data_IF_547415131274
#
_entry.id   IF_547415131274
#
_cell.length_a   1.000
_cell.length_b   1.000
_cell.length_c   1.000
_cell.angle_alpha   90.00
_cell.angle_beta   90.00
_cell.angle_gamma   90.00
#
_symmetry.space_group_name_H-M   'P 1'
#
loop_
_entity.id
_entity.type
_entity.pdbx_description
1 polymer ?
#
# COMPACT_ATOMS: atom_id res chain seq x y z
N UNK A 1 -30.56 27.94 2.94
CA UNK A 1 -29.06 27.81 3.63
C UNK A 1 -28.54 26.79 2.57
N UNK A 2 -27.89 26.83 1.55
CA UNK A 2 -27.40 25.92 0.73
C UNK A 2 -26.21 25.48 1.71
N UNK A 3 -26.10 24.12 2.65
CA UNK A 3 -25.46 24.24 3.16
C UNK A 3 -24.15 22.58 3.37
N UNK A 4 -23.44 23.04 3.17
CA UNK A 4 -21.83 21.74 2.72
C UNK A 4 -20.95 22.38 2.61
N UNK A 5 -19.77 22.34 2.25
CA UNK A 5 -18.94 22.51 0.86
C UNK A 5 -18.64 23.20 0.00
N UNK A 6 -19.13 21.56 -0.51
CA UNK A 6 -19.28 21.85 -2.13
C UNK A 6 -21.10 21.46 -2.57
N UNK A 7 -21.98 22.66 -1.91
CA UNK A 7 -23.06 22.16 -1.96
C UNK A 7 -23.82 22.09 -3.45
N UNK A 8 -22.80 22.51 -4.58
CA UNK A 8 -23.35 22.32 -5.75
C UNK A 8 -22.84 20.98 -5.89
N UNK A 9 -22.56 20.29 -5.55
CA UNK A 9 -21.75 18.56 -6.11
C UNK A 9 -23.31 17.80 -5.76
N UNK A 10 -23.06 16.51 -6.68
CA UNK A 10 -23.57 15.10 -6.57
C UNK A 10 -23.38 14.49 -5.04
N UNK A 11 -24.23 13.63 -4.50
CA UNK A 11 -23.41 12.79 -3.41
C UNK A 11 -24.23 11.78 -3.83
N UNK A 12 -23.21 10.63 -3.48
CA UNK A 12 -24.41 9.11 -3.95
C UNK A 12 -23.61 8.07 -2.42
N UNK A 13 -24.27 7.37 -1.74
CA UNK A 13 -24.32 6.83 -0.63
C UNK A 13 -23.91 5.55 -1.27
N UNK A 14 -22.33 4.48 -0.67
CA UNK A 14 -22.43 3.57 -0.91
C UNK A 14 -22.66 2.70 0.49
N UNK A 15 -23.84 1.87 0.64
CA UNK A 15 -23.51 0.98 1.89
C UNK A 15 -22.67 -0.26 2.07
N UNK A 16 -21.67 -0.34 2.66
CA UNK A 16 -20.82 -1.12 3.04
C UNK A 16 -20.72 -1.84 4.39
N UNK A 17 -21.04 -0.89 5.53
CA UNK A 17 -20.65 -0.95 6.95
C UNK A 17 -21.31 -1.63 7.71
N UNK A 18 -22.84 -2.06 6.97
CA UNK A 18 -23.93 -2.40 7.75
C UNK A 18 -24.35 -4.00 7.75
N UNK A 19 -22.82 -4.51 8.01
CA UNK A 19 -22.56 -6.06 8.47
C UNK A 19 -21.13 -6.34 7.94
N UNK A 20 -21.29 -7.86 8.15
CA UNK A 20 -19.24 -8.22 7.79
C UNK A 20 -18.75 -7.87 6.95
N UNK A 21 -17.56 -7.35 7.31
CA UNK A 21 -16.66 -6.66 5.78
C UNK A 21 -15.79 -7.80 5.46
N UNK A 22 -16.05 -7.77 4.08
CA UNK A 22 -15.25 -8.82 3.57
C UNK A 22 -14.06 -7.76 2.23
N UNK A 23 -13.40 -8.48 2.02
CA UNK A 23 -12.13 -7.97 0.90
C UNK A 23 -12.76 -7.72 -0.49
N UNK A 24 -13.67 -8.67 -0.62
CA UNK A 24 -14.50 -8.61 -1.97
C UNK A 24 -15.59 -7.23 -2.09
N UNK A 25 -16.32 -7.29 -0.85
CA UNK A 25 -17.13 -5.95 -0.68
C UNK A 25 -16.31 -4.59 -0.54
N UNK A 26 -15.26 -4.98 -0.35
CA UNK A 26 -14.32 -3.39 -0.12
C UNK A 26 -13.91 -3.22 -1.22
N UNK A 27 -13.36 -4.20 -2.20
CA UNK A 27 -12.59 -3.93 -3.42
C UNK A 27 -14.05 -3.42 -4.60
N UNK A 28 -15.48 -4.11 -4.19
CA UNK A 28 -16.36 -3.75 -5.01
C UNK A 28 -16.90 -2.08 -4.66
N UNK A 29 -16.44 -1.84 -3.46
CA UNK A 29 -16.73 -0.54 -2.99
C UNK A 29 -16.12 0.50 -3.82
N UNK A 30 -14.92 0.14 -3.48
CA UNK A 30 -13.73 1.21 -4.21
C UNK A 30 -13.73 1.51 -5.93
N UNK A 31 -14.21 0.48 -6.55
CA UNK A 31 -14.37 0.51 -8.17
C UNK A 31 -16.04 1.07 -8.72
N UNK A 32 -17.42 1.07 -7.31
CA UNK A 32 -18.56 0.99 -8.02
C UNK A 32 -18.38 2.33 -8.54
N UNK A 33 -19.07 2.51 -9.92
CA UNK A 33 -19.35 3.45 -10.84
C UNK A 33 -17.70 4.44 -10.79
N UNK A 34 -16.70 4.06 -10.71
CA UNK A 34 -15.97 5.16 -11.06
C UNK A 34 -15.55 5.80 -11.73
N UNK A 35 -16.45 5.70 -13.08
CA UNK A 35 -16.53 6.94 -13.68
C UNK A 35 -17.40 7.66 -13.92
N UNK A 36 -17.96 8.01 -13.22
CA UNK A 36 -19.11 8.78 -12.42
C UNK A 36 -18.54 9.75 -10.87
N UNK A 37 -18.54 8.74 -9.78
CA UNK A 37 -17.98 9.13 -8.98
C UNK A 37 -16.65 9.51 -8.35
N UNK A 38 -16.22 10.81 -8.70
CA UNK A 38 -14.77 11.31 -8.69
C UNK A 38 -13.85 11.24 -7.45
N UNK A 39 -14.93 11.67 -6.39
CA UNK A 39 -14.24 11.04 -4.98
C UNK A 39 -15.18 10.01 -3.80
N UNK A 40 -14.11 9.18 -3.35
CA UNK A 40 -14.68 8.45 -2.81
C UNK A 40 -14.23 9.18 -1.01
N UNK A 41 -15.32 9.28 -0.12
CA UNK A 41 -14.69 9.82 1.03
C UNK A 41 -14.96 8.52 1.90
N UNK A 42 -13.81 7.94 3.08
CA UNK A 42 -13.77 6.54 3.40
C UNK A 42 -13.27 6.92 4.80
N UNK A 43 -14.45 6.68 5.74
CA UNK A 43 -14.00 7.16 7.60
C UNK A 43 -14.36 6.04 8.47
N UNK A 44 -13.70 4.89 7.78
CA UNK A 44 -13.13 3.69 8.22
C UNK A 44 -12.04 3.19 8.16
N UNK A 45 -11.62 1.85 8.93
CA UNK A 45 -10.51 0.97 8.76
C UNK A 45 -10.81 -0.12 9.98
N UNK A 46 -9.41 -0.18 10.31
CA UNK A 46 -8.63 -1.27 11.34
C UNK A 46 -9.41 -0.60 12.50
N UNK A 47 -9.49 -1.32 13.49
CA UNK A 47 -9.85 -1.20 15.08
C UNK A 47 -8.46 -0.12 15.45
N UNK A 48 -9.44 1.55 15.91
CA UNK A 48 -8.14 2.34 16.31
C UNK A 48 -8.21 2.13 17.78
N UNK A 49 -7.09 1.03 18.10
CA UNK A 49 -7.09 0.15 19.89
C UNK A 49 -5.61 0.16 20.11
N UNK A 50 -4.52 0.85 19.33
CA UNK A 50 -3.48 0.80 19.69
C UNK A 50 -2.92 -0.28 19.50
N UNK A 51 -3.18 -1.44 18.96
CA UNK A 51 -2.93 -2.88 18.82
C UNK A 51 -2.74 -2.81 17.42
N UNK A 52 -3.94 -3.20 16.45
CA UNK A 52 -4.21 -3.57 15.79
C UNK A 52 -3.23 -3.08 14.38
N UNK A 53 -2.97 -4.20 13.64
CA UNK A 53 -1.77 -4.14 12.09
C UNK A 53 -2.64 -4.95 11.47
N UNK A 54 -3.27 -3.83 10.19
CA UNK A 54 -4.04 -4.17 9.45
C UNK A 54 -4.50 -3.30 8.32
N UNK A 55 -5.26 -3.68 7.22
CA UNK A 55 -5.44 -2.73 5.59
C UNK A 55 -5.99 -3.67 4.37
N UNK A 56 -5.71 -3.29 3.46
CA UNK A 56 -6.36 -3.28 2.19
C UNK A 56 -5.92 -4.70 1.89
N UNK A 57 -6.61 -6.27 2.21
CA UNK A 57 -6.51 -7.27 1.66
C UNK A 57 -6.21 -7.19 0.28
N UNK A 58 -5.86 -8.08 -0.32
CA UNK A 58 -5.41 -8.38 -1.70
C UNK A 58 -6.28 -7.78 -3.26
N UNK A 59 -7.61 -8.36 -2.86
CA UNK A 59 -8.72 -7.38 -3.89
C UNK A 59 -9.02 -5.76 -3.53
N UNK A 60 -8.93 -5.66 -2.19
CA UNK A 60 -9.21 -4.07 -2.05
C UNK A 60 -7.92 -3.43 -2.21
N UNK A 61 -6.92 -3.55 -1.85
CA UNK A 61 -5.68 -2.92 -2.43
C UNK A 61 -5.79 -3.10 -4.47
N UNK A 62 -5.87 -4.31 -4.91
CA UNK A 62 -6.07 -4.53 -6.35
C UNK A 62 -7.21 -3.15 -6.63
N UNK A 63 -8.14 -3.03 -6.11
CA UNK A 63 -9.45 -1.88 -6.51
C UNK A 63 -8.89 -0.43 -6.01
N UNK A 64 -8.05 -0.02 -5.11
CA UNK A 64 -7.45 0.75 -4.89
C UNK A 64 -6.56 1.68 -6.09
N UNK A 65 -5.64 0.31 -6.53
CA UNK A 65 -4.46 0.72 -7.66
C UNK A 65 -5.72 0.78 -8.79
N UNK A 66 -6.38 0.00 -9.05
CA UNK A 66 -7.33 0.10 -10.71
C UNK A 66 -8.13 1.34 -10.19
N UNK A 67 -8.65 1.57 -9.25
CA UNK A 67 -9.17 3.02 -9.11
C UNK A 67 -8.15 4.03 -9.36
N UNK A 68 -7.47 4.37 -9.11
CA UNK A 68 -6.40 5.50 -9.22
C UNK A 68 -5.63 5.34 -10.45
N UNK A 69 -5.57 4.04 -11.27
CA UNK A 69 -5.63 4.32 -12.69
C UNK A 69 -6.24 4.39 -13.69
N UNK A 70 -7.57 4.20 -13.13
CA UNK A 70 -8.53 3.86 -14.63
C UNK A 70 -9.72 4.70 -14.27
N UNK A 71 -10.10 4.65 -12.66
CA UNK A 71 -11.31 5.60 -12.55
C UNK A 71 -11.01 6.74 -12.96
N UNK A 72 -12.07 7.57 -13.42
CA UNK A 72 -12.32 8.88 -13.99
C UNK A 72 -11.90 9.73 -15.27
N UNK A 73 -12.09 8.30 -16.13
CA UNK A 73 -11.90 8.13 -17.53
C UNK A 73 -10.33 8.11 -17.31
N UNK A 74 -9.08 7.70 -16.49
CA UNK A 74 -8.48 7.84 -16.73
C UNK A 74 -7.26 8.69 -15.89
N UNK A 75 -8.37 9.55 -15.26
CA UNK A 75 -7.61 10.55 -14.53
C UNK A 75 -7.31 10.01 -13.18
N UNK A 76 -8.16 9.27 -12.77
CA UNK A 76 -7.47 8.45 -11.17
C UNK A 76 -9.09 8.66 -10.37
N UNK A 77 -9.41 7.72 -9.81
CA UNK A 77 -10.38 8.14 -8.30
C UNK A 77 -9.65 8.73 -7.57
N UNK A 78 -10.32 9.66 -6.68
CA UNK A 78 -9.57 9.91 -5.27
C UNK A 78 -10.24 9.58 -4.42
N UNK A 79 -9.60 8.81 -3.54
CA UNK A 79 -10.08 8.11 -2.22
C UNK A 79 -9.25 9.04 -1.11
N UNK A 80 -10.43 9.94 -0.63
CA UNK A 80 -10.20 10.22 0.74
C UNK A 80 -10.14 9.52 2.27
N UNK A 81 -9.76 9.48 2.87
CA UNK A 81 -9.06 8.49 4.54
C UNK A 81 -9.13 9.00 5.30
N UNK A 82 -9.93 9.10 6.28
CA UNK A 82 -9.60 9.57 7.64
C UNK A 82 -8.52 8.86 8.47
N UNK A 83 -7.82 9.83 8.83
CA UNK A 83 -6.57 9.07 9.77
C UNK A 83 -6.57 7.91 10.86
N UNK A 84 -8.10 8.17 11.56
CA UNK A 84 -7.64 7.23 12.86
C UNK A 84 -8.37 7.55 13.48
N UNK A 85 -8.68 7.57 14.72
CA UNK A 85 -9.30 7.90 15.91
C UNK A 85 -9.06 7.27 17.54
N UNK A 86 -7.88 6.70 17.55
CA UNK A 86 -6.58 5.98 18.28
C UNK A 86 -5.69 6.56 18.81
N UNK A 87 -5.74 7.95 18.78
CA UNK A 87 -4.75 8.82 19.52
C UNK A 87 -5.00 8.79 20.96
N UNK A 88 -6.06 8.35 21.98
CA UNK A 88 -5.99 8.38 22.92
C UNK A 88 -5.07 6.83 23.27
N UNK A 89 -5.67 5.88 22.83
CA UNK A 89 -4.34 4.58 22.64
C UNK A 89 -3.39 4.45 22.00
N UNK A 90 -2.50 5.84 22.01
CA UNK A 90 -1.52 5.91 21.22
C UNK A 90 -1.17 5.43 20.02
N UNK A 91 -2.00 5.21 19.32
CA UNK A 91 -2.55 4.83 18.29
C UNK A 91 -1.31 5.62 16.63
N UNK A 92 -1.09 4.77 15.91
CA UNK A 92 -0.49 5.66 14.32
C UNK A 92 -0.77 5.54 13.56
N UNK A 93 -0.91 6.09 12.74
CA UNK A 93 -1.98 5.66 11.35
C UNK A 93 -1.16 4.98 10.17
N UNK A 94 0.25 5.00 10.45
CA UNK A 94 1.24 3.85 10.04
C UNK A 94 1.25 2.38 9.95
N UNK A 95 0.28 1.97 11.23
CA UNK A 95 -0.61 0.74 11.30
C UNK A 95 -1.81 0.43 10.40
N UNK A 96 -2.39 1.62 9.37
CA UNK A 96 -3.57 1.34 9.14
C UNK A 96 -3.32 1.26 7.92
N UNK A 97 -3.13 0.51 7.16
CA UNK A 97 -2.68 0.47 5.41
C UNK A 97 -4.08 0.93 4.66
N UNK A 98 -5.00 0.92 4.88
CA UNK A 98 -5.93 2.07 4.14
C UNK A 98 -5.52 4.03 4.36
N UNK A 99 -4.82 4.29 5.68
CA UNK A 99 -4.57 5.45 5.71
C UNK A 99 -2.70 5.59 5.55
N UNK A 100 -2.58 4.20 5.30
CA UNK A 100 -0.75 4.89 5.11
C UNK A 100 -0.16 4.37 3.39
N UNK A 101 -1.65 4.07 2.90
CA UNK A 101 -2.03 3.51 1.73
C UNK A 101 -1.74 5.21 1.06
N UNK A 102 -0.39 4.87 -0.21
CA UNK A 102 0.03 5.83 -1.01
C UNK A 102 -1.05 6.06 -2.26
N UNK A 103 -2.04 5.48 -2.48
CA UNK A 103 -3.30 5.40 -3.23
C UNK A 103 -4.52 6.43 -2.15
N UNK A 104 -4.32 6.83 -1.40
CA UNK A 104 -5.19 7.31 -0.62
C UNK A 104 -4.67 8.76 0.05
N UNK A 105 -5.71 9.80 -0.22
CA UNK A 105 -5.56 10.89 0.49
C UNK A 105 -5.83 10.90 1.97
N UNK A 106 -4.98 11.13 3.01
CA UNK A 106 -5.19 10.44 4.43
C UNK A 106 -4.75 11.78 5.16
N UNK A 107 -6.13 12.23 5.72
CA UNK A 107 -6.96 13.21 6.14
C UNK A 107 -6.80 13.11 8.16
N UNK A 108 -5.91 14.47 8.39
CA UNK A 108 -6.22 14.17 9.86
C UNK A 108 -7.08 15.50 10.19
N UNK A 109 -7.48 15.05 11.86
CA UNK A 109 -8.44 16.20 12.65
C UNK A 109 -7.24 17.57 12.99
N UNK A 110 -7.79 18.76 12.92
CA UNK A 110 -7.58 19.65 13.73
C UNK A 110 -9.35 20.97 14.50
N UNK A 111 -9.10 20.88 15.76
CA UNK A 111 -10.30 21.47 16.29
C UNK A 111 -10.39 22.72 15.86
N UNK A 112 -11.40 23.86 16.69
CA UNK A 112 -11.57 25.21 16.04
C UNK A 112 -10.67 25.99 16.13
N UNK A 113 -9.40 26.12 17.09
CA UNK A 113 -8.48 26.88 17.33
C UNK A 113 -6.91 26.23 16.65
N UNK A 114 -6.82 25.31 15.99
CA UNK A 114 -6.35 24.40 14.96
C UNK A 114 -5.19 23.71 15.36
N UNK A 115 -5.61 23.04 16.48
CA UNK A 115 -4.74 22.07 17.50
C UNK A 115 -5.29 20.37 17.22
N UNK A 116 -4.57 19.33 17.23
CA UNK A 116 -4.79 18.04 17.21
C UNK A 116 -5.90 18.22 18.24
N UNK A 117 -6.55 17.50 18.19
CA UNK A 117 -7.60 16.86 19.56
C UNK A 117 -6.64 15.65 19.65
N UNK A 118 -7.35 15.26 21.04
CA UNK A 118 -7.02 13.83 22.09
C UNK A 118 -7.28 12.57 20.83
N UNK A 119 -8.04 12.24 20.04
CA UNK A 119 -8.46 11.32 19.46
C UNK A 119 -7.88 11.28 18.25
N UNK A 120 -7.12 12.08 17.56
CA UNK A 120 -6.44 12.14 16.16
C UNK A 120 -4.90 11.35 16.21
N UNK A 121 -4.94 10.89 15.06
CA UNK A 121 -3.95 9.94 15.31
C UNK A 121 -2.75 10.86 14.07
N UNK A 122 -1.59 10.46 14.45
CA UNK A 122 -0.40 10.87 13.99
C UNK A 122 0.53 10.03 12.86
N UNK A 123 0.75 10.27 12.28
CA UNK A 123 1.62 9.29 11.39
C UNK A 123 2.69 10.11 9.88
N UNK A 124 3.58 9.51 9.13
CA UNK A 124 4.63 10.13 8.30
C UNK A 124 3.47 10.11 7.17
N UNK A 125 2.66 9.51 6.86
CA UNK A 125 1.84 9.21 5.50
C UNK A 125 0.67 10.49 5.28
N UNK A 126 0.51 11.41 6.70
CA UNK A 126 -0.66 11.95 6.95
C UNK A 126 -0.40 13.31 5.66
N UNK A 127 -0.92 13.50 4.98
CA UNK A 127 -1.28 14.47 3.67
C UNK A 127 -1.67 16.13 4.16
N UNK A 128 -2.61 16.32 4.98
CA UNK A 128 -3.09 17.41 5.77
C UNK A 128 -4.24 17.02 6.77
N UNK A 129 -5.11 18.33 7.25
CA UNK A 129 -5.81 18.18 8.07
C UNK A 129 -6.88 19.16 7.65
N UNK A 130 -8.19 18.48 8.39
CA UNK A 130 -8.91 19.86 8.42
C UNK A 130 -10.07 19.96 9.54
N UNK A 131 -10.92 20.56 9.75
CA UNK A 131 -11.48 21.45 11.32
C UNK A 131 -12.56 19.87 11.64
N UNK A 132 -12.67 19.62 12.40
CA UNK A 132 -13.42 18.40 13.58
C UNK A 132 -13.69 19.11 14.93
N UNK A 133 -14.67 18.27 15.61
CA UNK A 133 -14.72 18.11 16.83
C UNK A 133 -13.66 18.96 17.92
N UNK A 134 -13.55 19.59 18.93
CA UNK A 134 -12.93 20.04 19.76
C UNK A 134 -12.59 18.76 20.94
N UNK A 135 -11.21 19.55 21.60
CA UNK A 135 -11.06 18.59 22.83
C UNK A 135 -11.72 18.70 23.68
N UNK A 136 -12.35 20.33 24.39
CA UNK A 136 -13.12 19.98 25.21
C UNK A 136 -14.39 20.42 25.02
N UNK A 137 -15.79 20.66 26.29
CA UNK A 137 -16.81 20.91 25.76
C UNK A 137 -17.26 22.18 26.01
N UNK A 138 -16.46 23.01 25.42
CA UNK A 138 -16.61 24.33 25.05
C UNK A 138 -16.29 24.62 23.46
N UNK A 139 -15.71 23.62 23.53
CA UNK A 139 -15.08 23.91 21.73
C UNK A 139 -16.15 23.14 21.12
N UNK A 140 -16.40 23.91 19.63
CA UNK A 140 -17.70 23.61 18.63
C UNK A 140 -17.37 22.21 18.17
N UNK A 141 -19.06 21.10 17.73
CA UNK A 141 -18.29 20.05 16.61
C UNK A 141 -18.99 20.37 15.34
N UNK A 142 -18.76 19.43 14.71
CA UNK A 142 -19.62 19.19 12.89
C UNK A 142 -20.84 19.58 13.34
N UNK A 143 -21.19 20.51 12.52
CA UNK A 143 -22.88 20.53 11.91
C UNK A 143 -23.45 19.70 10.89
N UNK A 144 -23.80 19.23 10.83
CA UNK A 144 -24.21 18.40 9.52
C UNK A 144 -25.74 17.82 9.28
N UNK A 145 -26.30 16.89 8.32
CA UNK A 145 -27.42 16.55 8.49
C UNK A 145 -27.74 15.19 9.17
N UNK A 146 -28.43 14.72 9.92
CA UNK A 146 -28.73 13.42 10.83
C UNK A 146 -30.19 12.80 10.52
N UNK A 147 -30.32 11.80 9.67
CA UNK A 147 -31.63 10.92 9.46
C UNK A 147 -31.91 10.75 10.63
N UNK A 148 -31.57 10.42 12.04
CA UNK A 148 -32.13 9.86 13.13
C UNK A 148 -32.55 10.91 13.90
N UNK A 149 -32.44 11.78 13.71
CA UNK A 149 -33.27 13.38 14.34
C UNK A 149 -33.90 13.86 14.19
N UNK A 150 -35.29 13.43 14.01
CA UNK A 150 -36.35 14.09 13.75
C UNK A 150 -36.65 13.30 12.13
N UNK A 151 -38.08 13.17 12.16
CA UNK A 151 -38.91 12.89 11.32
C UNK A 151 -38.69 13.66 9.51
N UNK A 152 -37.36 13.36 9.29
CA UNK A 152 -37.17 13.43 7.81
C UNK A 152 -36.41 15.19 7.58
N UNK A 153 -35.87 15.93 8.61
CA UNK A 153 -35.35 17.34 8.49
C UNK A 153 -34.21 17.53 9.93
N UNK A 154 -33.26 15.94 10.11
CA UNK A 154 -32.45 16.11 10.94
C UNK A 154 -31.59 16.73 10.83
N UNK A 155 -30.91 17.23 11.58
CA UNK A 155 -29.70 18.11 11.86
C UNK A 155 -28.57 17.70 13.46
N UNK A 156 -27.82 17.59 13.34
CA UNK A 156 -26.48 17.45 14.41
C UNK A 156 -25.77 18.71 14.60
N UNK A 157 -25.28 18.96 15.67
CA UNK A 157 -24.37 19.63 15.85
C UNK A 157 -23.31 18.58 16.85
N UNK A 158 -23.12 17.84 16.88
CA UNK A 158 -22.35 16.73 17.56
C UNK A 158 -21.80 15.51 16.68
N UNK A 159 -21.37 15.76 15.22
CA UNK A 159 -20.61 14.78 14.36
C UNK A 159 -19.51 15.35 14.85
N UNK A 160 -18.01 14.11 15.25
CA UNK A 160 -17.08 14.18 16.10
C UNK A 160 -16.21 13.13 15.38
N UNK A 161 -14.82 13.49 15.67
CA UNK A 161 -13.75 12.25 15.04
C UNK A 161 -12.97 12.89 14.15
N UNK A 162 -12.22 12.14 13.47
CA UNK A 162 -11.43 12.33 11.85
C UNK A 162 -12.37 12.07 10.92
N UNK A 163 -13.42 11.15 11.33
CA UNK A 163 -14.76 10.54 10.30
C UNK A 163 -15.42 11.94 10.00
N UNK A 164 -15.19 13.46 10.78
CA UNK A 164 -16.07 14.38 10.68
C UNK A 164 -15.09 15.47 9.65
N UNK A 165 -13.44 15.38 9.35
CA UNK A 165 -12.46 15.84 8.93
C UNK A 165 -12.87 15.61 7.31
N UNK A 166 -12.15 14.00 7.49
CA UNK A 166 -12.36 13.75 6.23
C UNK A 166 -13.51 13.79 5.03
N UNK A 167 -15.20 13.80 5.21
CA UNK A 167 -16.19 14.47 4.14
C UNK A 167 -15.70 16.15 4.10
N UNK A 168 -15.10 16.67 4.99
CA UNK A 168 -14.89 18.27 4.60
C UNK A 168 -13.86 18.32 3.40
N UNK A 169 -12.79 17.49 3.72
CA UNK A 169 -11.78 17.36 2.77
C UNK A 169 -12.14 16.91 1.42
N UNK A 170 -12.47 16.03 1.40
CA UNK A 170 -13.84 15.56 -0.04
C UNK A 170 -14.55 16.55 -0.37
N UNK A 171 -15.27 17.60 0.52
CA UNK A 171 -15.71 19.13 0.00
C UNK A 171 -14.86 19.48 -0.90
N UNK A 172 -13.58 19.80 0.01
CA UNK A 172 -12.69 21.32 -0.71
C UNK A 172 -12.39 20.64 -1.89
N UNK A 173 -11.68 19.62 -2.29
CA UNK A 173 -11.24 18.41 -3.46
C UNK A 173 -12.77 18.92 -4.26
N UNK A 174 -13.62 18.63 -4.00
CA UNK A 174 -14.76 18.37 -5.10
C UNK A 174 -14.69 20.28 -5.49
N UNK A 175 -14.78 21.34 -4.53
CA UNK A 175 -14.34 22.52 -5.18
C UNK A 175 -13.01 22.88 -6.32
N UNK A 176 -12.10 22.54 -6.09
CA UNK A 176 -11.11 22.31 -6.78
C UNK A 176 -10.94 21.60 -7.93
N UNK A 177 -12.09 20.12 -7.71
CA UNK A 177 -12.07 19.26 -9.13
C UNK A 177 -13.38 20.32 -10.35
N UNK A 178 -13.81 21.15 -9.77
CA UNK A 178 -14.41 21.98 -10.23
C UNK A 178 -14.26 23.13 -10.83
N UNK A 179 -12.93 23.42 -10.36
CA UNK A 179 -12.33 24.84 -10.83
C UNK A 179 -10.92 23.82 -11.98
N UNK A 180 -10.41 23.07 -11.32
CA UNK A 180 -9.43 22.20 -12.62
C UNK A 180 -9.84 20.46 -12.45
N UNK A 181 -10.58 20.46 -13.28
CA UNK A 181 -10.73 18.41 -13.20
C UNK A 181 -9.58 17.79 -13.12
N UNK A 182 -8.58 17.80 -13.13
CA UNK A 182 -7.48 17.20 -13.26
C UNK A 182 -5.88 17.46 -11.98
N UNK A 183 -6.50 17.56 -11.02
CA UNK A 183 -6.00 18.34 -9.83
C UNK A 183 -5.01 17.15 -8.58
N UNK A 184 -3.95 17.89 -8.13
CA UNK A 184 -3.28 16.77 -6.82
C UNK A 184 -2.72 18.31 -6.08
N UNK A 185 -3.00 18.15 -4.69
CA UNK A 185 -2.29 18.66 -3.70
C UNK A 185 -2.68 20.02 -3.11
N UNK A 186 -2.09 20.50 -1.68
CA UNK A 186 -2.76 21.48 -0.80
C UNK A 186 -1.86 22.07 0.13
N UNK A 187 -1.85 22.57 0.72
CA UNK A 187 -0.61 23.91 1.67
C UNK A 187 -1.03 23.80 2.99
N UNK A 188 0.55 24.11 3.81
CA UNK A 188 0.31 24.16 5.15
C UNK A 188 -0.11 25.25 6.23
N UNK A 189 -0.94 25.58 7.62
CA UNK A 189 -0.26 26.54 8.52
C UNK A 189 -0.78 25.43 9.63
N UNK A 190 0.32 26.27 10.69
CA UNK A 190 0.32 25.58 12.53
C UNK A 190 0.47 24.06 12.92
N UNK A 191 1.32 23.79 13.49
CA UNK A 191 2.09 22.61 14.21
C UNK A 191 3.47 22.46 14.26
N UNK A 192 4.15 21.28 14.89
CA UNK A 192 5.53 20.92 15.01
C UNK A 192 6.11 20.28 13.76
N UNK A 193 6.76 21.35 13.23
CA UNK A 193 6.98 21.57 11.65
C UNK A 193 8.35 20.98 11.40
N UNK A 194 8.53 20.37 10.21
CA UNK A 194 9.97 20.30 10.43
C UNK A 194 10.02 20.77 8.22
N UNK A 195 11.21 21.36 8.08
CA UNK A 195 11.33 21.69 6.97
C UNK A 195 12.08 20.14 6.48
N UNK A 196 11.41 19.91 5.27
CA UNK A 196 12.30 18.83 4.56
C UNK A 196 13.34 19.87 3.17
N UNK A 197 14.57 19.27 3.01
CA UNK A 197 15.11 20.26 1.68
C UNK A 197 14.68 20.19 0.27
N UNK A 198 13.47 20.28 0.46
CA UNK A 198 12.48 20.57 -1.13
C UNK A 198 12.24 21.97 -0.67
N UNK A 199 11.61 22.42 0.84
CA UNK A 199 11.28 23.59 1.44
C UNK A 199 9.88 23.35 1.69
N UNK A 200 9.18 22.21 1.87
CA UNK A 200 8.29 22.21 2.16
C UNK A 200 7.80 21.82 3.70
N UNK A 201 6.99 22.48 4.39
CA UNK A 201 6.39 21.72 6.10
C UNK A 201 5.74 20.77 5.91
N UNK A 202 6.22 20.34 6.98
CA UNK A 202 5.31 18.97 7.07
C UNK A 202 5.56 18.39 8.73
N UNK A 203 4.27 17.76 9.27
CA UNK A 203 4.09 17.99 10.80
C UNK A 203 3.59 16.02 10.78
N UNK A 204 3.92 15.30 11.36
CA UNK A 204 3.26 13.97 12.07
C UNK A 204 1.87 14.02 12.62
N UNK A 205 1.66 15.01 12.60
CA UNK A 205 0.04 15.64 13.83
C UNK A 205 -0.56 16.38 12.22
N UNK A 206 0.10 17.28 11.55
CA UNK A 206 -0.98 18.27 10.42
C UNK A 206 -0.32 17.75 9.26
N UNK A 207 0.04 16.99 8.63
CA UNK A 207 0.70 16.47 7.44
C UNK A 207 1.55 17.91 7.06
N UNK A 208 0.78 18.18 5.54
CA UNK A 208 1.54 19.44 5.20
C UNK A 208 -0.01 20.31 5.25
N UNK A 209 -0.34 20.30 6.38
CA UNK A 209 -0.94 21.27 6.90
C UNK A 209 -3.09 21.22 7.33
N UNK A 210 -3.34 22.61 7.19
CA UNK A 210 -4.51 23.31 7.23
C UNK A 210 -5.05 23.16 6.04
N UNK A 211 -6.15 21.97 5.15
CA UNK A 211 -6.57 22.85 4.08
C UNK A 211 -7.36 23.68 4.49
N UNK A 212 -6.97 25.05 2.72
CA UNK A 212 -7.66 26.20 2.88
C UNK A 212 -8.26 26.30 1.75
N UNK A 213 -9.80 26.36 1.09
CA UNK A 213 -10.55 26.16 0.11
C UNK A 213 -10.10 27.24 -0.90
N UNK A 214 -9.80 28.46 -0.18
CA UNK A 214 -9.53 29.60 -0.93
C UNK A 214 -7.95 29.39 -2.13
N UNK A 215 -6.54 28.69 -1.43
CA UNK A 215 -5.90 28.27 -1.64
C UNK A 215 -5.72 27.10 -2.69
N UNK A 216 -6.71 26.17 -1.70
CA UNK A 216 -6.65 24.76 -2.84
C UNK A 216 -7.44 25.18 -4.24
N UNK A 217 -8.36 26.13 -4.29
CA UNK A 217 -9.30 26.75 -5.36
C UNK A 217 -8.28 27.19 -6.29
N UNK A 218 -7.27 28.21 -5.77
CA UNK A 218 -6.55 29.15 -6.60
C UNK A 218 -5.13 28.27 -6.80
N UNK A 219 -4.43 27.47 -6.53
CA UNK A 219 -3.32 26.56 -6.67
C UNK A 219 -3.81 25.80 -8.11
N UNK A 220 -5.22 25.41 -7.75
CA UNK A 220 -5.95 24.47 -8.51
C UNK A 220 -5.68 25.35 -10.30
N UNK A 221 -5.87 26.34 -10.12
CA UNK A 221 -6.25 27.25 -11.51
C UNK A 221 -4.92 27.15 -12.13
N UNK A 222 -3.75 27.69 -11.60
CA UNK A 222 -2.46 27.71 -12.05
C UNK A 222 -1.62 26.18 -11.91
N UNK A 223 -2.21 25.04 -11.52
CA UNK A 223 -1.50 23.85 -11.45
C UNK A 223 -1.31 23.02 -12.83
N UNK A 224 0.06 22.75 -12.73
CA UNK A 224 0.42 22.02 -14.30
C UNK A 224 0.18 20.58 -13.72
N UNK A 225 -0.58 19.93 -14.67
CA UNK A 225 -0.23 18.06 -14.62
C UNK A 225 1.13 17.98 -14.29
N UNK A 226 1.36 17.23 -13.45
CA UNK A 226 2.43 15.93 -12.94
C UNK A 226 2.56 15.31 -14.41
N UNK A 227 4.21 14.89 -14.75
CA UNK A 227 4.18 13.65 -15.33
C UNK A 227 3.74 12.36 -14.59
N UNK A 228 3.75 11.31 -15.14
CA UNK A 228 3.33 9.91 -14.83
C UNK A 228 4.41 9.68 -14.04
N UNK A 229 3.69 8.92 -12.59
CA UNK A 229 4.66 8.40 -11.69
C UNK A 229 5.46 7.51 -11.80
N UNK A 230 6.56 7.11 -11.29
CA UNK A 230 7.44 5.83 -11.74
C UNK A 230 8.25 5.61 -10.60
N UNK A 231 8.82 4.63 -10.14
CA UNK A 231 8.88 3.70 -9.02
C UNK A 231 10.45 2.91 -9.42
N UNK A 232 11.58 3.24 -8.29
CA UNK A 232 12.48 2.81 -7.93
C UNK A 232 12.69 1.78 -7.04
N UNK A 233 12.79 0.40 -6.75
CA UNK A 233 12.38 -0.36 -5.90
C UNK A 233 13.75 -1.14 -5.62
N UNK A 234 14.30 -1.33 -4.06
CA UNK A 234 15.27 -2.40 -3.49
C UNK A 234 15.09 -3.54 -3.87
N UNK A 235 16.06 -4.38 -4.25
CA UNK A 235 16.08 -5.78 -3.64
C UNK A 235 15.31 -5.95 -2.32
N UNK A 236 14.63 -7.12 -1.91
CA UNK A 236 14.10 -7.38 -0.57
C UNK A 236 15.69 -7.40 0.10
N UNK A 237 16.48 -7.08 1.33
CA UNK A 237 17.48 -7.24 1.83
C UNK A 237 17.46 -7.89 2.88
N UNK A 238 17.31 -9.06 2.57
CA UNK A 238 18.00 -10.27 4.09
C UNK A 238 19.03 -9.93 5.05
N UNK A 239 18.57 -9.23 6.18
CA UNK A 239 19.25 -8.61 7.16
C UNK A 239 20.01 -9.60 8.39
N UNK A 240 18.87 -10.31 9.07
CA UNK A 240 18.42 -11.30 10.30
C UNK A 240 19.84 -10.79 11.58
N UNK A 241 19.32 -9.27 11.66
CA UNK A 241 20.08 -8.62 12.56
C UNK A 241 19.12 -8.75 14.00
N UNK A 242 19.57 -8.70 14.69
CA UNK A 242 19.20 -8.51 16.37
C UNK A 242 18.89 -6.75 16.59
N UNK A 243 17.87 -6.56 16.94
CA UNK A 243 17.66 -4.88 17.16
C UNK A 243 17.98 -4.37 18.19
N UNK A 244 19.31 -4.17 19.22
CA UNK A 244 19.22 -3.51 20.42
C UNK A 244 18.87 -3.17 21.38
N UNK A 245 18.75 -3.91 22.48
CA UNK A 245 18.06 -3.39 23.44
C UNK A 245 18.51 -1.91 24.07
N UNK A 246 17.78 -1.33 25.26
CA UNK A 246 17.74 -0.16 25.62
C UNK A 246 17.88 1.34 24.77
N UNK A 247 17.50 1.21 23.78
CA UNK A 247 16.79 2.38 23.11
C UNK A 247 18.45 2.80 22.12
N UNK A 248 19.20 1.81 21.64
CA UNK A 248 19.90 1.82 20.79
C UNK A 248 19.63 1.47 19.57
N UNK A 249 20.52 2.24 18.47
CA UNK A 249 19.38 2.01 16.87
C UNK A 249 20.34 0.63 16.68
N UNK A 250 19.46 -0.32 15.62
CA UNK A 250 19.89 -0.90 14.68
C UNK A 250 19.89 0.03 13.28
N UNK A 251 20.82 0.33 13.10
CA UNK A 251 21.40 1.31 11.75
C UNK A 251 21.29 0.32 10.46
N UNK A 252 20.85 0.98 9.13
CA UNK A 252 20.76 0.10 7.90
C UNK A 252 20.72 0.77 7.06
N UNK A 253 21.54 1.12 5.87
CA UNK A 253 22.40 1.76 4.98
C UNK A 253 21.77 1.30 3.58
N UNK A 254 21.10 2.33 2.77
CA UNK A 254 20.83 1.79 1.52
C UNK A 254 21.02 2.99 0.33
N UNK A 255 22.16 2.61 -0.55
CA UNK A 255 22.32 3.66 -1.07
C UNK A 255 21.50 3.60 -2.50
N UNK A 256 21.32 4.82 -2.94
CA UNK A 256 20.79 5.14 -4.38
C UNK A 256 21.61 6.29 -5.09
N UNK A 257 21.78 5.42 -6.31
CA UNK A 257 22.73 5.85 -7.28
C UNK A 257 22.02 7.14 -8.70
N UNK A 258 23.33 8.13 -8.73
CA UNK A 258 22.37 9.00 -9.35
C UNK A 258 21.86 7.64 -10.80
N UNK A 259 22.72 7.10 -11.66
CA UNK A 259 22.33 6.20 -12.70
C UNK A 259 21.14 5.59 -12.06
N UNK A 260 20.80 4.62 -10.76
CA UNK A 260 19.39 4.19 -10.64
C UNK A 260 18.53 5.05 -10.77
N UNK A 261 18.49 6.43 -10.52
CA UNK A 261 17.43 7.69 -10.02
C UNK A 261 17.14 7.56 -11.63
N UNK A 262 17.93 8.17 -12.35
CA UNK A 262 17.88 8.55 -13.61
C UNK A 262 17.55 7.07 -14.66
N UNK A 263 17.64 5.65 -14.22
CA UNK A 263 16.83 5.25 -15.12
C UNK A 263 15.76 4.87 -15.00
N UNK A 264 15.35 5.24 -13.87
CA UNK A 264 13.99 4.52 -13.33
C UNK A 264 12.87 6.18 -13.42
N UNK A 265 13.68 7.33 -14.35
CA UNK A 265 13.26 8.52 -14.04
C UNK A 265 12.68 9.29 -13.05
N UNK A 266 13.49 8.89 -12.20
CA UNK A 266 12.95 9.68 -10.77
C UNK A 266 13.83 10.87 -10.72
N UNK A 267 13.47 12.02 -10.62
CA UNK A 267 14.21 13.38 -10.37
C UNK A 267 13.93 14.21 -8.86
N UNK A 268 12.50 13.87 -8.81
CA UNK A 268 12.09 14.19 -7.23
C UNK A 268 10.77 13.24 -6.57
N UNK A 269 10.73 13.06 -5.29
CA UNK A 269 10.16 12.27 -4.42
C UNK A 269 8.77 13.05 -4.59
N UNK A 270 7.82 11.67 -4.54
CA UNK A 270 6.05 11.73 -4.00
C UNK A 270 6.08 10.84 -2.93
N UNK A 271 5.91 9.69 -3.25
CA UNK A 271 5.79 8.76 -1.81
C UNK A 271 7.57 7.79 -1.63
N UNK A 272 7.37 7.58 -0.35
CA UNK A 272 8.71 6.60 -0.25
C UNK A 272 7.97 5.69 0.51
N UNK A 273 8.21 4.02 0.62
CA UNK A 273 7.47 3.63 1.14
C UNK A 273 8.58 1.98 1.85
N UNK A 274 8.46 1.62 2.92
CA UNK A 274 9.50 0.65 3.92
C UNK A 274 8.78 -0.54 4.13
N UNK A 275 9.31 -1.43 3.62
CA UNK A 275 8.16 -2.61 3.95
C UNK A 275 9.61 -3.39 5.09
N UNK A 276 9.00 -3.77 5.62
CA UNK A 276 9.95 -4.83 6.76
C UNK A 276 9.22 -5.61 7.44
N UNK A 277 10.03 -6.85 7.46
CA UNK A 277 9.46 -8.17 8.32
C UNK A 277 10.78 -8.30 9.19
N UNK A 278 9.72 -8.46 10.84
CA UNK A 278 10.63 -8.48 11.80
C UNK A 278 9.64 -9.76 13.14
N UNK A 279 10.59 -9.97 13.79
CA UNK A 279 10.14 -10.66 15.12
C UNK A 279 10.34 -9.79 16.15
N UNK A 280 9.21 -10.02 17.57
CA UNK A 280 9.54 -8.90 18.08
C UNK A 280 8.64 -9.52 19.47
N UNK A 281 9.52 -9.91 20.83
CA UNK A 281 8.43 -10.48 21.81
C UNK A 281 6.87 -9.57 22.07
N UNK A 282 7.42 -8.20 21.81
CA UNK A 282 6.45 -6.80 21.65
C UNK A 282 6.42 -5.65 21.05
N UNK A 283 5.21 -6.13 19.74
CA UNK A 283 5.46 -5.14 18.79
C UNK A 283 5.48 -3.52 19.05
N UNK A 284 4.98 -3.24 20.05
CA UNK A 284 4.29 -2.06 20.12
C UNK A 284 5.44 -1.22 21.15
N UNK A 285 6.60 -2.26 21.33
CA UNK A 285 8.04 -1.20 21.88
C UNK A 285 9.11 -0.75 20.84
N UNK A 286 8.44 -0.86 19.41
CA UNK A 286 9.43 -0.61 18.28
C UNK A 286 9.32 1.00 18.09
N UNK A 287 10.19 1.73 17.40
CA UNK A 287 10.18 3.06 16.74
C UNK A 287 10.67 2.50 15.86
N UNK A 288 10.68 3.21 14.66
CA UNK A 288 11.07 3.23 13.21
C UNK A 288 11.32 4.38 12.15
N UNK A 289 12.20 4.63 12.01
CA UNK A 289 12.67 5.55 11.55
C UNK A 289 13.32 5.76 10.08
N UNK A 290 13.22 6.65 9.38
CA UNK A 290 13.79 6.58 7.67
C UNK A 290 14.18 8.10 7.77
N UNK A 291 15.43 7.88 7.23
CA UNK A 291 16.28 9.43 7.18
C UNK A 291 16.42 9.58 5.68
N UNK A 292 15.92 10.57 4.76
CA UNK A 292 16.22 10.85 3.03
C UNK A 292 17.88 11.06 3.09
N UNK A 293 18.52 11.08 2.00
CA UNK A 293 19.82 11.21 1.79
C UNK A 293 19.96 12.80 2.26
N UNK A 294 18.92 13.68 2.30
CA UNK A 294 19.12 15.34 2.42
C UNK A 294 18.54 15.30 3.78
N UNK A 295 18.72 14.80 4.66
CA UNK A 295 18.57 14.64 5.92
C UNK A 295 17.27 14.79 6.68
N UNK A 296 16.11 14.68 5.98
CA UNK A 296 14.64 14.23 6.65
C UNK A 296 14.16 13.41 6.93
N UNK A 297 14.27 13.49 8.63
CA UNK A 297 13.70 12.04 9.32
C UNK A 297 12.02 12.60 9.52
N UNK A 298 11.61 10.90 9.14
CA UNK A 298 10.77 10.26 9.40
C UNK A 298 10.46 9.15 10.14
N UNK A 299 9.52 9.85 11.12
CA UNK A 299 9.13 8.59 11.79
C UNK A 299 8.03 7.44 11.33
N UNK A 300 8.29 6.52 10.93
CA UNK A 300 7.55 5.45 10.37
C UNK A 300 6.57 5.03 11.37
N UNK A 301 7.21 4.22 12.49
CA UNK A 301 6.37 3.78 13.62
C UNK A 301 7.00 4.27 14.83
N UNK A 302 5.61 4.83 16.06
CA UNK A 302 6.00 5.16 17.43
C UNK A 302 5.51 3.80 17.84
N UNK A 303 6.17 3.67 19.10
CA UNK A 303 5.90 3.11 20.14
C UNK A 303 4.56 3.14 20.63
N UNK A 304 3.68 2.09 20.83
CA UNK A 304 1.99 1.50 21.32
C UNK A 304 2.20 1.15 22.14
N UNK A 305 1.95 1.44 23.68
CA UNK A 305 1.75 1.15 24.76
C UNK A 305 0.74 -0.35 24.73
N UNK A 306 0.17 -0.20 24.10
CA UNK A 306 -1.46 -1.43 24.23
C UNK A 306 -0.85 -2.56 23.51
N UNK A 307 -0.13 -2.05 22.50
CA UNK A 307 0.39 -3.44 21.32
C UNK A 307 1.54 -4.23 21.86
N UNK A 308 1.28 -5.54 22.76
CA UNK A 308 1.94 -6.14 23.38
C UNK A 308 2.02 -7.42 22.61
N UNK A 309 1.93 -7.12 21.39
CA UNK A 309 1.35 -8.33 20.22
C UNK A 309 3.16 -9.33 20.15
N UNK A 310 3.25 -10.70 19.95
CA UNK A 310 4.53 -11.56 19.89
C UNK A 310 4.34 -11.91 18.20
N UNK A 311 3.67 -11.03 17.68
CA UNK A 311 3.58 -11.55 15.74
C UNK A 311 4.55 -11.03 15.27
N UNK A 312 4.99 -9.98 15.74
CA UNK A 312 5.99 -8.61 14.71
C UNK A 312 5.31 -8.47 13.78
N UNK A 313 5.71 -8.01 12.49
CA UNK A 313 5.48 -7.21 11.24
C UNK A 313 5.72 -8.02 10.27
N UNK A 314 5.21 -8.39 8.96
CA UNK A 314 5.06 -9.87 8.13
C UNK A 314 5.29 -9.44 7.20
N UNK A 315 6.38 -8.63 6.43
CA UNK A 315 5.59 -7.79 5.41
C UNK A 315 5.20 -6.31 5.38
N UNK A 316 5.01 -6.10 6.37
CA UNK A 316 4.25 -4.78 6.50
C UNK A 316 5.42 -3.44 6.02
N UNK A 317 4.17 -2.75 5.01
CA UNK A 317 4.84 -1.68 4.19
C UNK A 317 4.36 -0.23 5.01
N UNK A 318 5.20 0.48 5.41
CA UNK A 318 4.97 2.11 6.07
C UNK A 318 5.36 2.83 5.01
N UNK A 319 4.50 4.41 4.82
CA UNK A 319 4.69 4.89 3.83
C UNK A 319 5.62 6.55 4.73
N UNK A 320 5.66 7.48 4.12
CA UNK A 320 5.84 8.85 4.37
C UNK A 320 6.17 10.05 2.81
N UNK A 321 4.84 10.96 3.05
CA UNK A 321 5.28 11.97 2.14
C UNK A 321 6.07 13.10 2.64
N UNK A 322 6.67 13.06 3.59
CA UNK A 322 7.89 13.51 4.13
C UNK A 322 9.07 14.31 3.26
N UNK A 323 9.28 13.48 2.69
CA UNK A 323 10.40 13.64 1.77
C UNK A 323 9.76 14.31 0.06
N UNK A 324 8.79 14.85 0.03
CA UNK A 324 8.05 15.08 -0.81
C UNK A 324 9.10 16.02 -2.05
N UNK A 325 9.25 16.35 -3.19
CA UNK A 325 9.99 16.90 -3.56
C UNK A 325 11.44 17.00 -4.14
N UNK A 326 12.05 16.12 -2.83
CA UNK A 326 13.54 15.97 -2.63
C UNK A 326 14.29 14.94 -3.49
N UNK A 327 15.28 14.90 -3.58
CA UNK A 327 16.11 14.13 -4.68
C UNK A 327 16.34 13.02 -3.88
N UNK A 328 16.08 11.63 -4.84
CA UNK A 328 15.98 10.32 -4.06
C UNK A 328 17.70 9.42 -4.26
N UNK A 329 19.04 10.32 -4.61
CA UNK A 329 20.18 9.74 -4.48
C UNK A 329 20.65 10.09 -3.42
N UNK A 330 21.67 9.13 -3.01
CA UNK A 330 22.06 9.14 -1.99
C UNK A 330 22.04 8.09 -0.90
N UNK A 331 22.41 8.33 0.46
CA UNK A 331 22.43 7.40 1.37
C UNK A 331 20.97 7.23 2.19
N UNK A 332 20.15 5.90 2.12
CA UNK A 332 18.89 6.34 2.83
C UNK A 332 19.20 5.28 4.35
N UNK A 333 18.92 5.82 5.34
CA UNK A 333 19.30 5.83 6.73
C UNK A 333 17.81 4.87 7.05
N UNK A 334 17.57 4.01 7.29
CA UNK A 334 16.80 2.79 8.46
C UNK A 334 16.86 2.59 9.54
N UNK A 335 16.46 3.09 10.82
CA UNK A 335 17.05 3.08 12.59
C UNK A 335 15.80 2.77 12.87
N UNK A 336 15.75 1.12 13.49
CA UNK A 336 15.13 1.22 14.04
C UNK A 336 15.33 0.45 15.66
N UNK A 337 14.43 1.45 16.58
CA UNK A 337 14.95 1.26 17.90
C UNK A 337 14.05 0.37 18.53
N UNK A 338 14.47 -0.90 19.84
CA UNK A 338 13.60 -1.23 20.67
C UNK A 338 13.60 -0.45 21.70
N UNK A 339 12.50 0.35 22.32
CA UNK A 339 12.03 1.00 23.61
C UNK A 339 11.62 0.51 24.79
N UNK A 340 11.27 -0.95 24.88
CA UNK A 340 10.71 -1.38 25.56
C UNK A 340 11.94 -2.61 26.18
N UNK A 341 11.45 -3.66 27.62
CA UNK A 341 12.52 -4.40 28.21
C UNK A 341 11.70 -5.82 27.72
N UNK A 342 11.10 -6.40 26.80
CA UNK A 342 10.18 -7.12 27.13
C UNK A 342 10.62 -8.44 26.02
N UNK A 343 12.28 -8.19 25.60
CA UNK A 343 13.35 -9.06 25.48
C UNK A 343 14.01 -8.23 23.53
N UNK A 344 14.65 -9.18 23.18
CA UNK A 344 14.88 -8.80 21.54
C UNK A 344 14.52 -8.97 20.68
N UNK A 345 13.94 -7.87 19.63
CA UNK A 345 13.77 -8.77 18.15
C UNK A 345 14.89 -8.66 16.76
N UNK A 346 14.43 -9.46 15.98
CA UNK A 346 15.29 -9.51 15.05
C UNK A 346 14.85 -9.18 13.53
N UNK A 347 15.31 -7.73 13.22
CA UNK A 347 14.73 -7.82 11.82
C UNK A 347 15.21 -9.12 10.78
N UNK A 348 13.98 -9.20 9.83
CA UNK A 348 14.60 -10.44 9.11
C UNK A 348 14.84 -10.12 7.89
N UNK A 349 14.11 -8.98 7.07
CA UNK A 349 14.27 -8.11 5.72
C UNK A 349 13.59 -7.09 6.10
N UNK A 350 14.09 -6.04 5.17
CA UNK A 350 13.10 -5.29 4.65
C UNK A 350 13.59 -4.55 2.87
N UNK A 351 12.38 -3.73 2.91
CA UNK A 351 12.91 -3.28 1.23
C UNK A 351 12.23 -1.70 0.93
N UNK A 352 12.81 -0.73 0.59
CA UNK A 352 13.03 0.71 -0.14
C UNK A 352 12.13 1.14 -0.98
N UNK A 353 11.27 1.11 -1.21
CA UNK A 353 10.63 1.59 -2.61
C UNK A 353 10.33 3.34 -2.59
N UNK A 354 10.81 4.10 -3.71
CA UNK A 354 10.69 5.23 -3.93
C UNK A 354 9.70 5.70 -5.04
N UNK A 355 8.53 5.91 -5.04
CA UNK A 355 8.08 6.88 -6.11
C UNK A 355 8.19 8.24 -6.28
N UNK A 356 8.31 9.01 -7.67
CA UNK A 356 8.38 10.31 -7.91
C UNK A 356 8.50 10.36 -9.40
N UNK A 357 8.90 11.23 -9.97
CA UNK A 357 8.19 11.88 -11.14
C UNK A 357 10.14 12.51 -12.12
N UNK A 358 9.83 12.87 -13.07
CA UNK A 358 11.26 13.13 -13.81
C UNK A 358 10.60 15.08 -13.88
N UNK A 359 10.05 15.47 -13.01
CA UNK A 359 9.92 16.86 -12.36
C UNK A 359 11.22 17.41 -11.64
N UNK A 360 12.05 18.25 -12.11
CA UNK A 360 13.36 18.90 -12.00
C UNK A 360 13.02 19.33 -10.46
N UNK A 361 14.04 19.25 -9.44
CA UNK A 361 14.08 20.01 -7.98
C UNK A 361 13.90 21.69 -8.74
N UNK A 362 13.88 22.25 -9.58
CA UNK A 362 14.27 23.67 -9.93
C UNK A 362 12.78 23.73 -10.33
N UNK A 363 12.23 22.53 -11.31
CA UNK A 363 10.47 22.92 -11.37
C UNK A 363 9.91 22.71 -10.65
N UNK A 364 10.20 21.72 -9.24
CA UNK A 364 9.25 22.16 -8.43
C UNK A 364 9.15 23.48 -7.31
N UNK A 365 10.34 24.19 -7.01
CA UNK A 365 10.69 25.38 -6.77
C UNK A 365 9.84 26.09 -7.98
N UNK A 366 9.65 26.20 -9.08
CA UNK A 366 9.00 27.10 -10.17
C UNK A 366 7.77 27.10 -9.54
N UNK A 367 7.40 25.81 -9.50
CA UNK A 367 5.86 25.11 -9.09
C UNK A 367 5.17 25.74 -7.78
N UNK A 368 5.95 26.10 -6.96
CA UNK A 368 5.72 26.07 -5.76
C UNK A 368 5.77 27.84 -5.61
N UNK A 369 6.66 28.27 -6.42
CA UNK A 369 6.69 30.24 -6.25
C UNK A 369 5.27 30.24 -7.17
N UNK A 370 4.96 29.60 -8.35
CA UNK A 370 3.53 29.94 -8.92
C UNK A 370 2.41 29.80 -8.25
N UNK A 371 2.09 28.76 -7.21
CA UNK A 371 0.81 28.49 -6.27
C UNK A 371 1.26 29.67 -5.42
N UNK A 372 2.02 29.75 -4.79
CA UNK A 372 2.35 30.95 -3.96
C UNK A 372 1.56 32.20 -4.16
N UNK A 373 2.29 32.37 -5.68
CA UNK A 373 2.19 34.09 -6.71
C UNK A 373 -0.02 33.89 -7.04
N UNK A 374 -0.25 32.87 -7.05
CA UNK A 374 -1.51 32.55 -7.28
C UNK A 374 -2.73 32.70 -5.58
N UNK A 375 -2.00 33.11 -4.72
CA UNK A 375 -2.43 33.38 -3.56
C UNK A 375 -2.89 34.85 -3.46
N UNK A 376 -1.94 36.03 -3.93
CA UNK A 376 -1.93 37.13 -4.24
C UNK A 376 -3.05 37.69 -4.63
N UNK A 377 -3.74 36.69 -5.34
CA UNK A 377 -5.08 37.32 -5.88
C UNK A 377 -4.99 37.61 -7.27
N UNK A 378 -3.51 38.01 -8.13
CA UNK A 378 -3.27 38.09 -9.60
C UNK A 378 -3.92 37.50 -10.66
N UNK A 379 -4.50 35.85 -10.07
CA UNK A 379 -5.09 35.05 -10.70
C UNK A 379 -6.58 34.39 -10.73
N UNK A 380 -7.24 36.05 -10.01
CA UNK A 380 -8.51 35.79 -9.98
C UNK A 380 -9.35 36.04 -10.96
N UNK A 381 -9.04 37.02 -11.73
CA UNK A 381 -10.02 37.99 -12.84
C UNK A 381 -9.60 37.30 -14.30
N UNK A 382 -8.10 36.21 -14.29
CA UNK A 382 -8.31 35.46 -15.38
C UNK A 382 -8.50 34.48 -15.72
N UNK A 383 -9.30 33.97 -16.98
CA UNK A 383 -9.72 33.15 -17.69
C UNK A 383 -8.68 32.35 -17.92
N UNK A 384 -8.12 31.75 -16.63
CA UNK A 384 -6.36 31.08 -16.91
C UNK A 384 -6.40 29.87 -16.62
N UNK A 385 -7.76 29.34 -16.69
CA UNK A 385 -7.48 27.42 -16.49
C UNK A 385 -7.04 26.59 -17.64
N UNK A 386 -5.66 26.56 -17.49
CA UNK A 386 -5.08 25.72 -18.56
C UNK A 386 -5.77 24.18 -18.59
N UNK A 387 -6.49 23.95 -20.07
CA UNK A 387 -7.07 22.87 -19.71
C UNK A 387 -6.02 22.04 -19.65
N UNK A 388 -6.84 20.87 -18.89
CA UNK A 388 -6.30 20.03 -18.85
C UNK A 388 -5.70 19.19 -20.07
N UNK A 389 -4.12 18.74 -19.65
CA UNK A 389 -3.16 18.18 -21.09
C UNK A 389 -3.94 17.29 -21.38
N UNK A 390 -4.10 16.06 -22.75
CA UNK A 390 -4.25 15.28 -22.93
C UNK A 390 -3.64 14.20 -22.79
N UNK A 391 -4.66 13.53 -21.56
CA UNK A 391 -4.23 12.38 -20.94
C UNK A 391 -4.80 11.40 -22.27
N UNK A 392 -3.69 10.75 -22.76
CA UNK A 392 -4.01 9.64 -23.83
C UNK A 392 -5.13 8.83 -23.57
N UNK A 393 -5.92 9.07 -24.14
CA UNK A 393 -7.76 7.93 -23.44
C UNK A 393 -7.22 6.86 -24.52
N UNK A 394 -6.43 5.62 -23.89
CA UNK A 394 -6.54 4.62 -24.31
C UNK A 394 -8.20 4.93 -24.90
N UNK A 395 -8.69 5.09 -26.13
CA UNK A 395 -10.21 4.42 -26.14
C UNK A 395 -9.55 3.05 -26.27
N UNK A 396 -10.17 2.94 -24.82
CA UNK A 396 -10.07 1.20 -24.45
C UNK A 396 -11.88 0.99 -24.81
N UNK A 397 -11.65 0.76 -26.21
CA UNK A 397 -13.07 0.27 -27.16
C UNK A 397 -13.64 -0.77 -26.03
N UNK A 398 -15.03 -0.54 -25.51
CA UNK A 398 -15.46 -1.57 -24.44
C UNK A 398 -15.67 -2.95 -25.41
N UNK A 399 -16.03 -2.60 -26.82
CA UNK A 399 -15.85 -3.64 -27.72
C UNK A 399 -15.19 -4.61 -27.96
N UNK A 400 -13.56 -3.82 -27.38
CA UNK A 400 -12.67 -4.97 -26.84
C UNK A 400 -12.06 -5.38 -25.87
N UNK A 401 -13.15 -5.27 -24.90
CA UNK A 401 -12.79 -6.21 -23.65
C UNK A 401 -13.55 -7.27 -24.03
N UNK A 402 -12.99 -8.36 -23.27
CA UNK A 402 -13.69 -9.71 -23.05
C UNK A 402 -14.63 -9.19 -22.09
N UNK A 403 -15.94 -9.35 -22.84
CA UNK A 403 -17.19 -9.27 -22.03
C UNK A 403 -17.67 -10.13 -20.64
N UNK A 404 -17.90 -9.64 -19.46
CA UNK A 404 -18.22 -10.36 -18.22
C UNK A 404 -18.45 -12.05 -18.53
N UNK A 405 -19.42 -11.86 -19.37
CA UNK A 405 -19.85 -13.46 -20.06
C UNK A 405 -18.74 -13.71 -20.46
N UNK A 406 -17.82 -13.63 -21.72
CA UNK A 406 -16.97 -14.47 -22.24
C UNK A 406 -15.61 -14.65 -20.92
N UNK A 407 -15.33 -14.16 -20.20
CA UNK A 407 -14.71 -14.02 -19.09
C UNK A 407 -15.22 -15.22 -18.05
N UNK A 408 -16.18 -15.36 -17.74
CA UNK A 408 -17.24 -16.49 -16.99
C UNK A 408 -16.90 -17.65 -18.02
N UNK A 409 -16.84 -17.93 -18.80
CA UNK A 409 -16.90 -18.80 -19.69
C UNK A 409 -15.42 -19.46 -19.85
N UNK A 410 -14.67 -18.59 -19.85
CA UNK A 410 -13.27 -18.81 -20.04
C UNK A 410 -12.75 -19.62 -18.55
N UNK A 411 -13.13 -18.79 -17.41
CA UNK A 411 -13.25 -19.81 -16.29
C UNK A 411 -14.01 -20.95 -15.99
N UNK A 412 -15.24 -21.09 -16.53
CA UNK A 412 -15.99 -22.28 -16.54
C UNK A 412 -14.96 -23.47 -17.87
N UNK A 413 -14.46 -23.02 -18.76
CA UNK A 413 -13.48 -23.86 -19.53
C UNK A 413 -12.22 -24.30 -18.37
N UNK A 414 -11.36 -23.23 -17.60
CA UNK A 414 -10.52 -23.40 -17.15
C UNK A 414 -10.73 -24.59 -16.22
N UNK A 415 -11.74 -24.71 -15.21
CA UNK A 415 -11.71 -25.70 -14.81
C UNK A 415 -12.64 -26.29 -14.95
N UNK A 416 -12.51 -26.79 -15.74
CA UNK A 416 -13.53 -27.83 -16.85
C UNK A 416 -11.78 -28.61 -16.93
N UNK A 417 -11.10 -28.01 -17.80
CA UNK A 417 -9.80 -28.19 -17.98
C UNK A 417 -8.69 -28.93 -16.67
N UNK A 418 -8.72 -28.05 -15.67
CA UNK A 418 -8.08 -28.49 -14.85
C UNK A 418 -8.66 -29.83 -14.00
N UNK A 419 -9.55 -29.81 -13.92
CA UNK A 419 -10.67 -31.33 -13.44
C UNK A 419 -10.46 -32.52 -14.45
N UNK A 420 -10.59 -32.12 -15.58
CA UNK A 420 -10.06 -33.18 -17.05
C UNK A 420 -8.43 -33.75 -16.38
N UNK A 421 -7.35 -32.54 -16.77
CA UNK A 421 -6.10 -32.67 -16.48
C UNK A 421 -6.19 -33.47 -14.98
N UNK A 422 -6.81 -33.12 -13.76
CA UNK A 422 -6.68 -33.50 -12.48
C UNK A 422 -7.18 -35.23 -12.75
N UNK A 423 -8.19 -35.96 -13.43
CA UNK A 423 -8.90 -36.95 -13.95
C UNK A 423 -7.58 -37.32 -13.99
N UNK A 424 -7.21 -37.16 -15.88
CA UNK A 424 -6.12 -38.11 -16.54
C UNK A 424 -4.79 -38.34 -14.94
N UNK A 425 -4.81 -37.11 -14.37
CA UNK A 425 -3.54 -37.39 -13.99
C UNK A 425 -3.91 -38.81 -12.62
N UNK A 426 -5.21 -38.84 -12.35
CA UNK A 426 -5.49 -39.38 -10.96
C UNK A 426 -5.37 -41.22 -11.90
N UNK A 427 -6.05 -41.06 -13.28
CA UNK A 427 -6.38 -42.21 -13.50
C UNK A 427 -5.04 -42.58 -14.07
N UNK A 428 -3.80 -41.72 -14.41
CA UNK A 428 -2.26 -42.57 -14.58
C UNK A 428 -1.65 -43.15 -13.75
N UNK A 429 -1.92 -42.33 -12.51
CA UNK A 429 -1.64 -42.35 -11.19
C UNK A 429 -2.21 -44.00 -10.33
N UNK A 430 -3.05 -44.08 -10.75
CA UNK A 430 -3.72 -45.37 -9.96
C UNK A 430 -4.56 -46.74 -10.79
N UNK A 431 -4.85 -46.33 -12.19
CA UNK A 431 -4.60 -47.84 -13.25
C UNK A 431 -3.73 -48.17 -13.89
N UNK A 432 -2.25 -47.35 -13.70
CA UNK A 432 -1.21 -48.45 -14.31
C UNK A 432 -0.34 -49.37 -13.71
N UNK A 433 -1.34 -49.56 -12.26
CA UNK A 433 -0.55 -50.47 -11.30
C UNK A 433 -0.12 -51.51 -11.95
N UNK A 434 -2.02 -52.35 -12.53
CA UNK A 434 -2.23 -53.96 -13.07
C UNK A 434 -1.18 -54.00 -14.37
N UNK A 435 -1.05 -52.64 -15.36
CA UNK A 435 -0.62 -52.76 -16.51
C UNK A 435 0.60 -52.97 -16.73
N UNK A 436 2.00 -51.89 -15.02
CA UNK A 436 2.62 -51.86 -15.08
C UNK A 436 3.01 -53.72 -14.60
N UNK A 437 2.29 -54.21 -13.92
CA UNK A 437 2.29 -55.75 -13.00
C UNK A 437 2.60 -56.18 -14.23
N UNK A 438 1.94 -56.30 -15.26
CA UNK A 438 1.39 -57.23 -16.08
C UNK A 438 3.07 -56.96 -17.10
N UNK A 439 3.80 -55.95 -17.57
CA UNK A 439 4.91 -55.46 -17.85
C UNK A 439 6.06 -56.24 -17.13
N UNK A 440 5.89 -56.24 -15.77
CA UNK A 440 6.79 -56.61 -15.09
C UNK A 440 6.98 -58.40 -15.26
N UNK A 441 5.97 -58.74 -15.12
CA UNK A 441 5.48 -60.32 -15.54
C UNK A 441 6.35 -60.70 -16.19
N UNK A 442 5.81 -60.25 -17.61
CA UNK A 442 6.27 -60.39 -19.17
C UNK A 442 7.41 -60.18 -19.27
N UNK A 443 8.52 -59.25 -18.55
CA UNK A 443 9.93 -59.12 -18.93
C UNK A 443 10.37 -60.29 -17.62
N UNK A 444 9.93 -61.00 -17.37
CA UNK A 444 10.35 -61.44 -15.96
C UNK A 444 10.20 -62.75 -16.47
N UNK A 445 9.57 -63.17 -17.63
CA UNK A 445 9.44 -64.67 -18.21
C UNK A 445 10.42 -64.28 -19.15
N UNK A 446 10.79 -62.85 -19.88
CA UNK A 446 11.73 -63.18 -21.19
C UNK A 446 13.09 -63.57 -20.66
N UNK A 447 13.10 -63.09 -19.37
CA UNK A 447 14.57 -63.00 -18.29
C UNK A 447 14.93 -64.38 -18.30
N UNK A 448 13.68 -65.04 -17.68
CA UNK A 448 13.57 -66.59 -17.27
C UNK A 448 14.10 -67.21 -18.39
N UNK A 449 13.50 -66.94 -20.02
CA UNK A 449 13.55 -67.80 -21.03
C UNK A 449 14.91 -67.75 -21.40
N UNK A 450 15.30 -66.56 -20.75
CA UNK A 450 16.73 -66.28 -21.75
C UNK A 450 17.73 -66.90 -20.84
N UNK A 451 17.54 -67.12 -19.23
CA UNK A 451 18.59 -68.19 -18.13
C UNK A 451 18.63 -69.31 -18.29
N UNK A 452 17.07 -69.76 -19.09
CA UNK A 452 17.15 -71.76 -19.37
C UNK A 452 17.72 -72.21 -20.80
N UNK A 453 18.04 -71.08 -21.53
CA UNK A 453 18.61 -71.26 -22.42
C UNK A 453 20.09 -70.99 -22.78
N UNK A 454 20.66 -70.85 -21.27
CA UNK A 454 22.14 -70.71 -21.40
C UNK A 454 22.72 -71.56 -20.15
N UNK A 455 21.72 -72.13 -19.71
CA UNK A 455 22.36 -73.77 -18.79
C UNK A 455 22.05 -75.01 -20.07
N UNK A 456 23.52 -75.73 -20.61
CA UNK A 456 23.34 -77.27 -20.79
C UNK A 456 23.19 -78.48 -19.63
N UNK A 457 22.07 -79.38 -19.76
CA UNK A 457 22.36 -80.66 -18.82
C UNK A 457 23.31 -81.21 -18.70
N UNK A 458 23.83 -81.52 -17.55
CA UNK A 458 25.17 -82.31 -17.11
C UNK A 458 25.01 -83.76 -16.95
N UNK A 459 25.78 -84.53 -17.97
CA UNK A 459 25.81 -85.80 -17.56
C UNK A 459 26.71 -86.30 -16.88
N UNK A 460 26.38 -87.18 -16.16
CA UNK A 460 27.38 -87.90 -15.23
C UNK A 460 28.59 -88.41 -15.43
N UNK A 461 29.63 -88.77 -14.68
CA UNK A 461 30.46 -89.40 -14.28
C UNK A 461 31.65 -89.44 -13.51
N UNK A 462 31.40 -90.61 -12.41
CA UNK A 462 32.45 -91.04 -11.41
C UNK A 462 34.36 -90.32 -10.95
N UNK A 463 34.12 -90.34 -9.94
CA UNK A 463 35.66 -90.23 -9.10
C UNK A 463 36.76 -90.81 -9.88
N UNK A 464 38.38 -90.51 -10.01
CA UNK A 464 38.87 -89.72 -8.61
C UNK A 464 40.19 -89.56 -8.75
N UNK A 465 40.26 -88.64 -7.44
CA UNK A 465 41.75 -88.59 -6.69
C UNK A 465 42.88 -87.44 -7.16
N UNK A 466 43.43 -86.23 -6.13
CA UNK A 466 44.18 -86.36 -5.70
C UNK A 466 45.40 -84.70 -6.41
N UNK A 467 45.73 -83.64 -5.65
CA UNK A 467 46.28 -83.25 -5.04
C UNK A 467 47.41 -82.40 -6.14
N UNK A 468 48.20 -81.34 -5.62
CA UNK A 468 48.15 -80.24 -6.17
C UNK A 468 49.42 -79.38 -6.64
N UNK A 469 50.00 -78.72 -7.46
CA UNK A 469 50.94 -77.39 -7.26
C UNK A 469 50.73 -76.35 -8.25
N UNK A 470 51.32 -75.16 -7.86
CA UNK A 470 51.68 -73.89 -8.30
C UNK A 470 51.31 -73.55 -9.36
N UNK A 471 50.79 -72.40 -9.31
CA UNK A 471 52.25 -71.81 -9.58
C UNK A 471 52.46 -70.48 -11.36
N UNK A 472 52.01 -68.98 -10.43
CA UNK A 472 53.04 -67.85 -11.00
C UNK A 472 52.41 -66.86 -12.04
N UNK A 473 51.95 -65.89 -11.69
CA UNK A 473 52.58 -65.14 -11.88
C UNK A 473 52.47 -64.20 -13.52
N UNK A 474 52.82 -62.92 -13.67
CA UNK A 474 51.55 -62.04 -14.42
C UNK A 474 52.01 -61.00 -15.70
N UNK A 475 51.69 -60.29 -16.44
CA UNK A 475 52.29 -59.01 -16.71
C UNK A 475 51.55 -58.31 -17.88
N UNK A 476 51.23 -57.08 -17.89
CA UNK A 476 50.50 -56.06 -18.97
C UNK A 476 49.73 -55.32 -18.38
#
# INVERSE_FOLDING_TARGET
>A
MRGGVAFGAKVAGIRLLDGPMTDSLEATAFNKHMQVNDIYSCSWGPDDDGKTVDGPHPLALAALQHGVNSGRRGRGSVFVVASGNGGRNQDNCNYDGYANSMYTITIGAINEVGLMPYYAEECSALLGVTFSSGTNKEHRNIVTTDWTLGKDKGCTNGHTGTSAAAPLAAGLIALSLQAKPCLSCVDPEHGDWSDNAAGFHHSHKHGFGEIKAWRLVNAAKVWRSVPWLTSLSSSRMSVYKTIPANNSPLVLNYKVTNSSAQFNEIATLEHVLVTVSLTHPSRGSLRIELISPSGTTSVLATPRKLDVSPDGLKGWTFSTVRCWGEQPSGDWILKIFDTGQSGEGILQEWKLVLYGSMISPEEVQQRRQTVEDAMSGVYLDANLTEPCSFYWNPAVNEDQLLTTKTMRMLLLVSALITILAAYYTLEQAFCNQEDKDKYLEEYIDLERTRLERSNPPRMGTSHPTTSPKHGWYPGG
#
